data_IF_366497463905
#
_entry.id   IF_366497463905
#
_cell.length_a   1.000
_cell.length_b   1.000
_cell.length_c   1.000
_cell.angle_alpha   90.00
_cell.angle_beta   90.00
_cell.angle_gamma   90.00
#
_symmetry.space_group_name_H-M   'P 1'
#
loop_
_entity.id
_entity.type
_entity.pdbx_description
1 polymer ?
#
# COMPACT_ATOMS: atom_id res chain seq x y z
N UNK A 1 7.50 -12.85 -3.96
CA UNK A 1 6.57 -13.81 -4.01
C UNK A 1 5.33 -13.72 -3.65
N UNK A 2 4.26 -13.30 -4.05
CA UNK A 2 3.16 -13.32 -2.94
C UNK A 2 2.28 -14.82 -2.97
N UNK A 3 2.40 -15.18 -1.91
CA UNK A 3 1.59 -16.50 -1.47
C UNK A 3 0.25 -16.40 -1.28
N UNK A 4 -0.44 -17.47 -1.66
CA UNK A 4 -2.19 -17.19 -1.15
C UNK A 4 -2.79 -17.06 -0.26
N UNK A 5 -1.14 -18.00 0.89
CA UNK A 5 -1.53 -17.21 2.49
C UNK A 5 -1.26 -15.56 2.72
N UNK A 6 -0.22 -14.91 2.07
CA UNK A 6 0.10 -13.65 2.03
C UNK A 6 -1.53 -12.82 1.96
N UNK A 7 -1.93 -13.41 0.37
CA UNK A 7 -3.12 -12.50 0.13
C UNK A 7 -4.18 -12.61 1.30
N UNK A 8 -4.35 -14.11 1.16
CA UNK A 8 -5.89 -14.27 2.70
C UNK A 8 -5.46 -13.52 3.54
N UNK A 9 -4.23 -13.26 4.27
CA UNK A 9 -3.92 -12.77 5.56
C UNK A 9 -4.34 -11.22 5.54
N UNK A 10 -3.65 -10.45 3.89
CA UNK A 10 -3.83 -9.37 3.84
C UNK A 10 -5.20 -8.82 4.18
N UNK A 11 -5.99 -9.71 3.19
CA UNK A 11 -7.55 -9.45 2.71
C UNK A 11 -8.09 -9.77 4.63
N UNK A 12 -7.75 -10.40 5.11
CA UNK A 12 -8.49 -10.79 6.84
C UNK A 12 -8.41 -9.35 6.94
N UNK A 13 -6.76 -8.80 7.59
CA UNK A 13 -6.51 -7.36 7.78
C UNK A 13 -7.09 -6.12 7.61
N UNK A 14 -7.11 -6.01 5.97
CA UNK A 14 -7.40 -4.76 6.06
C UNK A 14 -9.60 -4.98 5.94
N UNK A 15 -10.03 -6.25 5.45
CA UNK A 15 -11.53 -6.19 5.40
C UNK A 15 -12.10 -6.28 7.08
N UNK A 16 -11.47 -6.88 8.09
CA UNK A 16 -11.18 -7.13 9.55
C UNK A 16 -11.57 -5.41 9.98
N UNK A 17 -10.30 -4.59 9.94
CA UNK A 17 -10.31 -3.25 10.82
C UNK A 17 -11.31 -2.31 9.98
N UNK A 18 -11.73 -2.46 8.37
CA UNK A 18 -12.59 -1.87 7.72
C UNK A 18 -14.20 -1.96 8.48
N UNK A 19 -14.48 -3.29 8.42
CA UNK A 19 -15.43 -3.70 9.62
C UNK A 19 -15.52 -3.45 10.62
N UNK A 20 -14.89 -3.00 11.46
CA UNK A 20 -14.50 -2.63 12.98
C UNK A 20 -14.45 -0.69 12.81
N UNK A 21 -14.34 -0.59 12.06
CA UNK A 21 -14.13 0.79 11.88
C UNK A 21 -12.96 1.84 12.24
N UNK A 22 -12.10 0.76 12.41
CA UNK A 22 -10.28 1.30 12.83
C UNK A 22 -9.80 1.92 11.90
N UNK A 23 -9.13 3.33 12.39
CA UNK A 23 -8.26 3.95 11.15
C UNK A 23 -7.53 3.27 10.75
N UNK A 24 -7.00 3.17 9.10
CA UNK A 24 -5.77 2.76 9.09
C UNK A 24 -4.92 3.18 8.17
N UNK A 25 -3.78 3.14 7.65
CA UNK A 25 -2.52 3.97 6.93
C UNK A 25 -2.25 2.87 6.43
N UNK A 26 -1.69 2.58 4.91
CA UNK A 26 -1.69 1.74 4.33
C UNK A 26 -0.76 2.56 3.23
N UNK A 27 0.57 2.28 3.13
CA UNK A 27 1.84 2.96 2.40
C UNK A 27 2.34 1.92 1.15
N UNK A 28 2.29 1.88 -0.05
CA UNK A 28 3.03 0.93 -1.19
C UNK A 28 3.68 2.06 -1.86
N UNK A 29 4.83 0.81 -2.49
CA UNK A 29 5.47 1.37 -4.15
C UNK A 29 4.71 0.88 -5.26
N UNK A 30 3.91 0.17 -4.81
CA UNK A 30 2.75 -0.48 -5.77
C UNK A 30 2.00 0.78 -6.70
N UNK A 31 2.17 0.57 -7.90
CA UNK A 31 1.01 1.81 -8.93
C UNK A 31 -0.13 0.59 -8.55
N UNK A 32 -1.59 1.73 -8.53
CA UNK A 32 -2.85 1.19 -8.26
C UNK A 32 -3.15 0.45 -9.43
N UNK A 33 -2.68 0.25 -10.65
CA UNK A 33 -2.82 -0.93 -11.54
C UNK A 33 -2.33 -2.04 -11.32
N UNK A 34 -1.28 -2.16 -10.37
CA UNK A 34 -0.99 -3.51 -9.94
C UNK A 34 -1.32 -4.33 -9.26
N UNK A 35 -2.58 -3.42 -7.75
CA UNK A 35 -2.85 -4.09 -6.93
C UNK A 35 -3.86 -5.04 -6.93
N UNK A 36 -4.54 -5.57 -7.95
CA UNK A 36 -5.20 -6.65 -7.90
C UNK A 36 -4.47 -7.41 -8.59
N UNK A 37 -3.84 -7.15 -9.80
CA UNK A 37 -3.07 -8.49 -10.52
C UNK A 37 -2.03 -9.06 -9.02
N UNK A 38 -1.93 -8.55 -8.05
CA UNK A 38 -0.58 -8.49 -7.22
C UNK A 38 -0.94 -9.47 -5.54
N UNK A 39 -2.51 -9.00 -5.61
CA UNK A 39 -3.28 -9.51 -4.25
C UNK A 39 -4.85 -9.86 -4.43
N UNK A 40 -5.52 -9.58 -5.23
CA UNK A 40 -6.91 -10.09 -5.98
C UNK A 40 -7.80 -8.39 -6.19
N UNK A 41 -8.99 -8.44 -6.98
CA UNK A 41 -9.98 -7.59 -6.97
C UNK A 41 -10.08 -7.40 -5.45
N UNK A 42 -10.52 -8.11 -4.71
CA UNK A 42 -11.12 -7.77 -3.50
C UNK A 42 -10.67 -6.70 -2.68
N UNK A 43 -9.00 -7.18 -2.78
CA UNK A 43 -8.06 -5.97 -1.62
C UNK A 43 -7.97 -5.02 -2.35
N UNK A 44 -8.12 -4.58 -3.98
CA UNK A 44 -7.73 -3.59 -4.76
C UNK A 44 -8.81 -2.77 -4.39
N UNK A 45 -10.47 -3.22 -4.55
CA UNK A 45 -11.39 -2.70 -4.05
C UNK A 45 -11.42 -1.83 -2.97
N UNK A 46 -11.33 -2.86 -2.08
CA UNK A 46 -11.13 -1.99 -0.80
C UNK A 46 -9.96 -0.92 -0.95
N UNK A 47 -8.72 -1.16 -0.87
CA UNK A 47 -7.61 0.10 -0.93
C UNK A 47 -8.38 0.85 -1.79
N UNK A 48 -8.81 1.02 -3.00
CA UNK A 48 -8.94 1.75 -3.79
C UNK A 48 -10.21 2.69 -3.70
N UNK A 49 -11.55 1.81 -2.89
CA UNK A 49 -12.30 2.52 -2.37
C UNK A 49 -12.89 3.12 -1.40
N UNK A 50 -12.25 2.51 -0.51
CA UNK A 50 -12.70 2.82 0.94
C UNK A 50 -11.49 3.37 1.79
N UNK A 51 -10.11 3.90 1.19
CA UNK A 51 -9.11 4.71 1.65
C UNK A 51 -9.22 6.31 0.33
N UNK A 52 -8.71 7.22 1.22
CA UNK A 52 -7.97 8.34 0.73
C UNK A 52 -6.39 8.21 -0.15
N UNK A 53 -6.55 8.29 -1.21
CA UNK A 53 -4.86 8.08 -1.89
C UNK A 53 -4.45 9.12 -1.90
N UNK A 54 -3.26 9.18 -1.38
CA UNK A 54 -2.29 10.13 -1.87
C UNK A 54 -0.71 9.61 -2.44
N UNK A 55 -0.83 10.34 -3.41
CA UNK A 55 0.33 10.00 -4.00
C UNK A 55 2.17 10.83 -3.79
N UNK A 56 3.04 10.18 -3.61
CA UNK A 56 4.13 10.38 -2.89
C UNK A 56 4.99 10.61 -4.16
N UNK A 57 5.30 12.20 -4.10
CA UNK A 57 6.09 12.63 -5.31
C UNK A 57 7.28 13.59 -4.72
N UNK A 58 8.31 13.13 -5.99
CA UNK A 58 9.69 14.29 -5.53
C UNK A 58 10.65 13.02 -5.51
N UNK A 59 11.81 13.57 -5.16
CA UNK A 59 13.16 12.58 -5.09
C UNK A 59 13.50 11.64 -3.86
N UNK A 60 13.93 10.90 -4.03
CA UNK A 60 13.93 10.25 -2.96
C UNK A 60 14.76 11.10 -1.52
N UNK A 61 14.25 10.83 -0.47
CA UNK A 61 15.21 11.56 0.48
C UNK A 61 16.20 10.86 0.88
N UNK A 62 16.62 9.76 0.74
CA UNK A 62 18.03 8.79 1.05
C UNK A 62 19.11 9.47 0.02
N UNK A 63 18.83 9.48 -1.25
CA UNK A 63 19.66 9.97 -2.26
C UNK A 63 19.88 11.68 -1.80
N UNK A 64 18.87 12.33 -1.59
CA UNK A 64 19.45 14.21 -1.42
C UNK A 64 20.22 14.05 0.06
N UNK A 65 19.63 13.37 0.80
CA UNK A 65 20.85 12.91 2.26
C UNK A 65 22.20 12.95 1.46
N UNK A 66 22.36 11.61 0.96
CA UNK A 66 23.63 11.24 0.68
C UNK A 66 24.12 12.55 -0.51
N UNK A 67 23.87 12.91 -1.26
CA UNK A 67 24.58 14.64 -1.78
C UNK A 67 24.76 15.39 -1.05
N UNK A 68 24.09 15.60 -0.01
CA UNK A 68 24.53 16.68 1.33
C UNK A 68 25.57 16.19 1.43
N UNK A 69 25.52 14.88 2.59
CA UNK A 69 26.71 14.78 3.01
C UNK A 69 27.89 14.39 2.52
N UNK A 70 28.06 14.70 1.09
CA UNK A 70 29.37 14.47 0.14
C UNK A 70 29.56 16.02 -0.40
N UNK A 71 29.01 16.96 0.33
CA UNK A 71 29.10 18.50 0.18
C UNK A 71 30.39 19.06 1.01
#
# INVERSE_FOLDING_TARGET
MTTQFTVSALYQIVNGRLLSGKPTIVSTNLPDTELEARYSAQIASRLLGAYTLYQFCGTDVRLLRKMESRG
#
